data_IF_121430466283
#
_entry.id   IF_121430466283
#
_cell.length_a   1.000
_cell.length_b   1.000
_cell.length_c   1.000
_cell.angle_alpha   90.00
_cell.angle_beta   90.00
_cell.angle_gamma   90.00
#
_symmetry.space_group_name_H-M   'P 1'
#
loop_
_entity.id
_entity.type
_entity.pdbx_description
1 polymer ?
#
# COMPACT_ATOMS: atom_id res chain seq x y z
N UNK A 1 -17.54 -26.63 -18.85
CA UNK A 1 -17.16 -25.95 -17.43
C UNK A 1 -16.02 -26.10 -17.13
N UNK A 2 -14.51 -25.41 -17.11
CA UNK A 2 -13.34 -25.23 -16.37
C UNK A 2 -13.50 -25.16 -15.23
N UNK A 3 -13.08 -25.61 -13.96
CA UNK A 3 -13.40 -25.33 -12.62
C UNK A 3 -11.58 -24.73 -12.44
N UNK A 4 -11.75 -23.60 -12.72
CA UNK A 4 -10.36 -22.98 -12.27
C UNK A 4 -9.91 -23.11 -11.04
N UNK A 5 -8.95 -24.08 -10.30
CA UNK A 5 -8.41 -24.42 -9.35
C UNK A 5 -8.48 -22.98 -8.66
N UNK A 6 -9.22 -22.76 -7.10
CA UNK A 6 -9.98 -21.43 -6.56
C UNK A 6 -7.96 -22.18 -5.05
N UNK A 7 -6.75 -21.18 -5.67
CA UNK A 7 -6.27 -21.45 -4.85
C UNK A 7 -6.70 -20.75 -3.61
N UNK A 8 -7.13 -21.24 -2.47
CA UNK A 8 -7.11 -20.79 -1.50
C UNK A 8 -5.97 -20.17 -0.45
N UNK A 9 -5.63 -18.91 -0.23
CA UNK A 9 -5.14 -18.24 0.63
C UNK A 9 -4.84 -19.04 2.00
N UNK A 10 -3.90 -18.59 2.42
CA UNK A 10 -3.37 -19.10 3.53
C UNK A 10 -3.98 -18.03 4.85
N UNK A 11 -4.35 -18.46 6.04
CA UNK A 11 -4.86 -17.72 7.14
C UNK A 11 -3.78 -16.26 7.14
N UNK A 12 -2.27 -16.54 7.20
CA UNK A 12 -1.58 -15.33 7.20
C UNK A 12 -2.16 -14.30 5.85
N UNK A 13 -1.74 -14.79 4.57
CA UNK A 13 -2.02 -13.90 3.17
C UNK A 13 -3.21 -13.63 3.37
N UNK A 14 -4.61 -14.23 3.77
CA UNK A 14 -5.72 -13.24 4.59
C UNK A 14 -5.70 -12.17 5.33
N UNK A 15 -5.54 -12.34 6.54
CA UNK A 15 -4.50 -11.71 7.56
C UNK A 15 -3.69 -10.38 7.13
N UNK A 16 -3.12 -10.90 6.33
CA UNK A 16 -2.14 -9.16 5.64
C UNK A 16 -2.83 -8.34 4.97
N UNK A 17 -3.86 -9.46 3.91
CA UNK A 17 -4.48 -8.58 3.48
C UNK A 17 -5.65 -7.77 3.67
N UNK A 18 -6.49 -7.89 5.25
CA UNK A 18 -7.38 -7.48 5.98
C UNK A 18 -6.56 -6.30 6.72
N UNK A 19 -5.10 -6.13 7.21
CA UNK A 19 -4.62 -5.22 7.59
C UNK A 19 -4.08 -4.45 6.74
N UNK A 20 -3.66 -4.30 5.49
CA UNK A 20 -3.46 -3.59 4.45
C UNK A 20 -4.96 -3.04 4.19
N UNK A 21 -5.94 -3.91 3.88
CA UNK A 21 -6.93 -3.11 3.25
C UNK A 21 -7.65 -2.15 4.74
N UNK A 22 -7.43 -2.86 5.69
CA UNK A 22 -8.04 -1.78 6.75
C UNK A 22 -7.17 -0.80 7.06
N UNK A 23 -5.86 -0.45 7.32
CA UNK A 23 -4.94 0.64 7.12
C UNK A 23 -4.86 1.60 6.23
N UNK A 24 -5.31 1.05 4.72
CA UNK A 24 -5.02 1.98 3.51
C UNK A 24 -6.45 2.36 3.53
N UNK A 25 -7.83 1.94 3.95
CA UNK A 25 -9.24 3.27 4.47
C UNK A 25 -8.66 3.97 5.63
N UNK A 26 -7.80 3.85 6.44
CA UNK A 26 -7.74 4.42 7.60
C UNK A 26 -7.24 5.85 7.04
N UNK A 27 -5.70 5.54 6.81
CA UNK A 27 -4.75 6.58 6.23
C UNK A 27 -5.29 7.16 4.91
N UNK A 28 -6.28 6.65 4.27
CA UNK A 28 -6.98 7.66 3.00
C UNK A 28 -8.25 8.73 4.01
N UNK A 29 -8.76 8.28 4.90
CA UNK A 29 -9.78 8.47 5.92
C UNK A 29 -8.96 10.21 6.76
N UNK A 30 -7.47 9.73 6.79
CA UNK A 30 -6.88 10.51 7.58
C UNK A 30 -6.43 12.02 6.83
N UNK A 31 -5.91 11.56 5.20
CA UNK A 31 -5.65 12.67 4.48
C UNK A 31 -6.78 13.62 4.43
N UNK A 32 -8.23 13.05 4.24
CA UNK A 32 -9.33 13.88 4.28
C UNK A 32 -9.34 14.32 5.70
N UNK A 33 -9.00 14.33 7.04
CA UNK A 33 -9.57 14.84 7.93
C UNK A 33 -8.49 15.41 8.87
N UNK A 34 -8.28 14.77 9.59
CA UNK A 34 -7.27 14.36 10.80
C UNK A 34 -6.03 14.86 10.71
N UNK A 35 -5.35 14.23 9.44
CA UNK A 35 -3.79 14.42 9.33
C UNK A 35 -3.22 15.26 8.28
N UNK A 36 -4.16 15.90 7.43
CA UNK A 36 -3.96 16.62 6.00
C UNK A 36 -3.26 17.53 6.16
N UNK A 37 -2.46 18.29 7.43
CA UNK A 37 -1.71 19.36 7.28
C UNK A 37 -0.55 18.62 7.37
N UNK A 38 -0.12 18.11 8.44
CA UNK A 38 0.90 17.06 8.57
C UNK A 38 1.32 16.34 6.70
N UNK A 39 0.51 15.55 6.22
CA UNK A 39 0.68 15.46 4.65
C UNK A 39 0.72 16.09 3.28
N UNK A 40 0.16 17.30 4.04
CA UNK A 40 0.53 18.29 2.92
C UNK A 40 2.08 18.97 3.35
N UNK A 41 2.55 18.76 4.40
CA UNK A 41 3.99 19.61 4.34
C UNK A 41 4.74 18.41 3.95
N UNK A 42 4.61 16.88 3.52
CA UNK A 42 5.65 15.90 3.06
C UNK A 42 5.72 16.07 1.48
N UNK A 43 4.33 16.49 0.61
CA UNK A 43 4.59 17.31 -0.37
C UNK A 43 5.69 17.72 -1.14
N UNK A 44 6.56 17.27 -2.18
CA UNK A 44 7.29 18.14 -2.34
C UNK A 44 7.38 19.07 -3.00
N UNK A 45 7.89 20.43 -2.70
CA UNK A 45 7.83 21.57 -3.70
C UNK A 45 8.01 21.62 -5.00
N UNK A 46 8.73 20.69 -5.90
CA UNK A 46 8.97 20.13 -6.77
C UNK A 46 8.14 19.88 -7.83
N UNK A 47 6.92 19.43 -7.23
CA UNK A 47 5.61 18.86 -7.96
C UNK A 47 4.73 19.96 -7.96
N UNK A 48 4.71 20.18 -9.89
CA UNK A 48 3.84 21.64 -10.15
C UNK A 48 2.20 21.06 -9.89
N UNK A 49 1.72 21.20 -8.52
CA UNK A 49 0.04 20.40 -8.03
C UNK A 49 0.24 21.17 -6.97
N UNK A 50 -1.11 21.66 -6.74
CA UNK A 50 -1.77 22.19 -5.25
C UNK A 50 -0.99 20.64 -4.01
N UNK A 51 -0.99 21.34 -3.47
CA UNK A 51 -0.46 20.02 -2.49
C UNK A 51 -1.34 19.73 -1.47
N UNK A 52 -3.01 20.35 -1.68
CA UNK A 52 -3.96 19.91 -1.22
C UNK A 52 -4.83 19.23 -1.76
N UNK A 53 -4.34 18.95 -3.06
CA UNK A 53 -5.46 18.32 -4.05
C UNK A 53 -4.26 17.24 -4.03
N UNK A 54 -3.15 17.02 -3.86
CA UNK A 54 -2.62 16.17 -4.21
C UNK A 54 -2.68 15.18 -2.99
N UNK A 55 -2.76 15.36 -1.85
CA UNK A 55 -3.29 15.08 -0.16
C UNK A 55 -4.87 14.18 -0.49
N UNK A 56 -5.88 15.09 -0.86
CA UNK A 56 -6.83 14.24 -1.12
C UNK A 56 -7.02 13.64 -2.33
N UNK A 57 -6.31 13.71 -3.39
CA UNK A 57 -6.37 12.68 -4.49
C UNK A 57 -5.57 12.04 -3.59
N UNK A 58 -4.58 11.33 -3.16
CA UNK A 58 -3.96 10.61 -2.41
C UNK A 58 -4.84 9.72 -1.63
N UNK A 59 -5.29 10.77 -0.79
CA UNK A 59 -6.87 9.70 0.41
C UNK A 59 -7.87 9.07 -0.57
N UNK A 60 -8.40 9.75 -1.59
CA UNK A 60 -9.37 9.04 -2.49
C UNK A 60 -8.55 7.51 -3.11
N UNK A 61 -7.11 7.64 -3.82
CA UNK A 61 -6.92 6.32 -4.16
C UNK A 61 -5.93 5.30 -2.79
N UNK A 62 -5.94 5.74 -1.51
CA UNK A 62 -5.89 5.10 -0.36
C UNK A 62 -7.47 4.17 -0.24
N UNK A 63 -8.25 4.94 0.14
CA UNK A 63 -9.14 4.20 0.43
C UNK A 63 -10.06 3.42 -0.46
N UNK A 64 -9.88 3.96 -2.10
CA UNK A 64 -9.98 2.83 -3.14
C UNK A 64 -9.46 1.58 -3.04
N UNK A 65 -8.28 1.53 -2.60
CA UNK A 65 -7.31 0.56 -2.80
C UNK A 65 -7.86 -0.41 -1.20
N UNK A 66 -7.72 0.17 -0.20
CA UNK A 66 -8.68 -0.44 0.70
C UNK A 66 -9.52 -1.22 0.80
N UNK A 67 -10.81 -0.17 0.53
CA UNK A 67 -11.82 -1.10 -0.04
C UNK A 67 -11.39 -2.67 -0.98
N UNK A 68 -10.87 -1.83 -2.50
CA UNK A 68 -10.58 -3.28 -3.19
C UNK A 68 -9.63 -4.45 -2.88
N UNK A 69 -9.00 -3.96 -1.86
CA UNK A 69 -8.22 -5.07 -1.10
C UNK A 69 -8.93 -6.01 -0.10
N UNK A 70 -10.32 -5.26 0.47
CA UNK A 70 -11.19 -6.19 1.64
C UNK A 70 -12.51 -7.04 0.76
N UNK A 71 -12.45 -6.20 -0.49
CA UNK A 71 -14.12 -6.30 -1.23
C UNK A 71 -13.63 -7.53 -2.58
N UNK A 72 -12.33 -7.50 -3.30
CA UNK A 72 -12.30 -8.03 -4.60
C UNK A 72 -11.96 -9.53 -4.31
N UNK A 73 -12.19 -10.09 -5.10
CA UNK A 73 -11.85 -11.52 -5.37
C UNK A 73 -11.14 -12.42 -6.44
N UNK A 74 -10.37 -13.40 -5.91
CA UNK A 74 -9.63 -13.93 -7.24
C UNK A 74 -10.40 -14.06 -8.59
N UNK A 75 -9.86 -13.90 -9.59
CA UNK A 75 -8.18 -13.47 -10.15
C UNK A 75 -8.11 -12.28 -9.62
N UNK A 76 -9.21 -11.24 -9.72
CA UNK A 76 -8.70 -9.87 -10.11
C UNK A 76 -8.18 -9.24 -8.71
N UNK A 77 -8.13 -9.50 -7.77
CA UNK A 77 -7.13 -9.57 -6.41
C UNK A 77 -5.64 -9.25 -6.82
N UNK A 78 -5.45 -10.38 -7.53
CA UNK A 78 -4.00 -10.05 -8.04
C UNK A 78 -3.25 -8.76 -8.87
N UNK A 79 -4.21 -8.32 -9.26
CA UNK A 79 -3.68 -7.24 -9.81
C UNK A 79 -4.17 -5.93 -9.44
N UNK A 80 -4.97 -5.75 -8.04
CA UNK A 80 -5.08 -5.10 -6.98
C UNK A 80 -4.12 -5.03 -6.13
N UNK A 81 -3.43 -6.49 -5.78
CA UNK A 81 -2.45 -6.23 -5.38
C UNK A 81 -0.68 -5.82 -5.72
N UNK A 82 -0.84 -5.74 -7.17
CA UNK A 82 0.46 -5.40 -8.16
C UNK A 82 0.20 -3.57 -8.70
N UNK A 83 -1.03 -2.97 -8.65
CA UNK A 83 -1.11 -1.65 -8.28
C UNK A 83 -0.69 -0.73 -7.11
N UNK A 84 -1.43 -1.38 -6.01
CA UNK A 84 -1.14 -1.53 -4.70
C UNK A 84 0.17 -0.82 -4.47
N UNK A 85 1.28 -2.26 -4.47
CA UNK A 85 3.07 -2.71 -4.87
C UNK A 85 3.26 -1.21 -5.95
N UNK A 86 2.55 -1.43 -6.73
CA UNK A 86 3.35 0.26 -7.58
C UNK A 86 2.73 1.95 -7.12
N UNK A 87 1.78 1.91 -6.23
CA UNK A 87 1.22 2.73 -5.49
C UNK A 87 2.17 3.11 -4.58
N UNK A 88 2.18 2.59 -3.45
CA UNK A 88 3.56 2.68 -2.81
C UNK A 88 5.27 2.48 -3.16
N UNK A 89 5.66 2.30 -4.17
CA UNK A 89 6.85 2.48 -5.22
C UNK A 89 6.50 4.12 -5.01
N UNK A 90 5.51 4.40 -5.86
CA UNK A 90 5.11 6.04 -6.55
C UNK A 90 5.16 7.09 -5.18
N UNK A 91 4.23 6.59 -3.72
CA UNK A 91 4.84 7.72 -3.04
C UNK A 91 5.67 7.57 -2.16
N UNK A 92 6.66 6.63 -2.16
CA UNK A 92 8.61 6.61 -1.58
C UNK A 92 8.91 7.57 -1.79
N UNK A 93 9.24 8.57 -3.12
CA UNK A 93 9.68 9.67 -2.81
C UNK A 93 9.27 11.00 -1.85
N UNK A 94 8.16 11.06 -1.09
CA UNK A 94 7.73 11.58 -0.48
C UNK A 94 7.94 10.99 1.12
N UNK A 95 8.28 9.94 1.43
CA UNK A 95 9.01 9.42 2.53
C UNK A 95 10.39 9.96 2.55
N UNK A 96 11.05 9.33 1.29
CA UNK A 96 12.83 9.73 1.43
C UNK A 96 13.11 11.63 1.74
N UNK A 97 11.97 12.46 0.90
CA UNK A 97 12.09 13.72 1.09
C UNK A 97 11.69 13.98 2.56
N UNK A 98 10.89 13.45 3.54
CA UNK A 98 10.60 13.54 4.60
C UNK A 98 11.85 13.35 5.58
N UNK A 99 12.60 12.71 5.32
CA UNK A 99 14.04 12.02 5.78
C UNK A 99 14.91 12.85 5.53
N UNK A 100 15.24 13.32 4.51
CA UNK A 100 15.92 14.46 4.11
C UNK A 100 15.62 16.32 4.48
N UNK A 101 14.58 16.21 4.47
CA UNK A 101 13.82 18.15 4.66
C UNK A 101 13.66 17.59 6.53
N UNK A 102 14.03 16.51 7.26
CA UNK A 102 13.58 16.25 8.86
C UNK A 102 12.04 17.17 9.01
N UNK A 103 11.08 16.88 8.15
CA UNK A 103 9.74 17.44 8.29
C UNK A 103 9.01 16.38 9.24
N UNK A 104 8.97 17.00 10.91
CA UNK A 104 8.13 16.67 11.79
C UNK A 104 6.31 16.17 11.29
N UNK A 105 6.09 14.83 10.99
CA UNK A 105 4.66 14.86 10.77
C UNK A 105 4.52 13.12 11.36
N UNK A 106 3.32 12.87 12.06
CA UNK A 106 2.87 11.62 12.56
C UNK A 106 3.54 11.17 13.34
N UNK A 107 3.93 12.11 14.22
CA UNK A 107 4.24 11.32 15.32
C UNK A 107 6.33 10.77 15.34
N UNK A 108 6.65 10.96 13.72
CA UNK A 108 8.49 10.90 13.37
C UNK A 108 8.89 11.97 13.44
N UNK A 109 9.11 12.71 15.21
CA UNK A 109 10.10 13.88 15.37
C UNK A 109 12.02 13.62 14.98
N UNK A 110 11.89 12.22 14.87
CA UNK A 110 13.67 12.11 14.91
C UNK A 110 13.54 11.34 13.78
N UNK A 111 15.18 11.98 13.58
CA UNK A 111 15.98 11.18 12.09
C UNK A 111 15.64 9.64 12.64
N UNK A 112 15.99 8.78 13.11
CA UNK A 112 15.81 7.63 13.59
C UNK A 112 14.55 7.15 13.22
N UNK A 113 13.80 7.72 13.63
CA UNK A 113 12.54 7.05 13.22
C UNK A 113 11.83 7.17 11.94
N UNK A 114 12.05 8.41 11.37
CA UNK A 114 12.05 8.53 9.58
C UNK A 114 12.90 7.74 8.69
N UNK A 115 13.98 7.69 9.42
CA UNK A 115 14.96 6.12 8.95
C UNK A 115 14.58 5.00 8.60
N UNK A 116 13.86 4.61 9.82
CA UNK A 116 13.39 2.89 10.08
C UNK A 116 12.19 3.23 8.99
N UNK A 117 11.26 4.29 8.82
CA UNK A 117 10.39 4.12 8.16
C UNK A 117 10.52 3.57 6.46
N UNK A 118 11.58 4.59 6.09
CA UNK A 118 11.96 3.74 4.62
C UNK A 118 12.11 2.67 4.77
N UNK A 119 12.67 1.39 5.44
CA UNK A 119 12.56 -0.09 5.52
C UNK A 119 11.09 -0.69 5.30
N UNK A 120 10.15 0.04 6.05
CA UNK A 120 8.91 -0.30 5.84
C UNK A 120 8.33 -0.89 4.07
N UNK A 121 8.98 0.73 3.28
CA UNK A 121 8.06 0.46 1.89
C UNK A 121 8.41 -0.89 1.43
N UNK A 122 9.65 -1.47 0.81
CA UNK A 122 9.90 -2.65 0.41
C UNK A 122 9.00 -3.36 1.43
N UNK A 123 8.77 -3.65 2.65
CA UNK A 123 7.97 -4.90 3.08
C UNK A 123 6.31 -4.75 2.83
N UNK A 124 5.92 -3.51 2.59
CA UNK A 124 4.75 -2.92 2.58
C UNK A 124 4.35 -3.82 0.71
N UNK A 125 5.54 -3.43 -0.35
CA UNK A 125 5.49 -3.63 -1.71
C UNK A 125 5.06 -5.21 -1.58
N UNK A 126 5.91 -6.11 -0.67
CA UNK A 126 6.39 -7.62 -1.11
C UNK A 126 4.81 -8.50 0.04
N UNK A 127 4.23 -7.26 0.68
CA UNK A 127 3.27 -7.85 0.92
C UNK A 127 1.90 -7.80 0.66
N UNK A 128 1.69 -6.50 -0.24
CA UNK A 128 0.55 -6.12 -0.94
C UNK A 128 0.56 -7.43 -2.21
N UNK A 129 1.83 -7.72 -2.86
CA UNK A 129 1.68 -8.79 -3.68
C UNK A 129 1.40 -10.37 -3.00
N UNK A 130 2.39 -10.68 -2.26
CA UNK A 130 2.06 -11.86 -1.30
C UNK A 130 1.08 -12.16 -0.96
N UNK A 131 0.33 -11.52 -0.21
CA UNK A 131 -1.19 -11.06 0.16
C UNK A 131 -2.51 -11.34 -0.51
N UNK A 132 -1.89 -11.23 -2.01
CA UNK A 132 -2.91 -11.18 -2.53
C UNK A 132 -2.58 -12.30 -4.17
N UNK A 133 -1.87 -13.07 -3.54
CA UNK A 133 -1.41 -14.41 -4.40
C UNK A 133 -0.77 -13.32 -5.91
N UNK A 134 -0.03 -12.27 -6.12
CA UNK A 134 0.70 -11.89 -6.93
C UNK A 134 1.68 -12.82 -7.13
N UNK A 135 2.50 -12.69 -6.13
CA UNK A 135 3.74 -13.44 -5.69
C UNK A 135 3.98 -15.09 -4.91
N UNK A 136 4.27 -15.36 -5.29
CA UNK A 136 4.17 -17.23 -3.88
C UNK A 136 3.24 -17.40 -4.13
N UNK A 137 2.50 -18.17 -5.81
CA UNK A 137 1.77 -19.09 -5.64
C UNK A 137 2.32 -20.08 -6.63
N UNK A 138 3.21 -21.20 -5.47
CA UNK A 138 3.74 -22.01 -6.59
C UNK A 138 2.90 -23.60 -6.09
N UNK A 139 1.85 -23.43 -5.66
CA UNK A 139 0.87 -24.73 -5.77
C UNK A 139 0.22 -25.15 -7.11
N UNK A 140 0.59 -24.78 -8.43
CA UNK A 140 0.21 -25.61 -9.73
C UNK A 140 1.49 -25.36 -10.63
N UNK A 141 2.76 -24.85 -10.03
CA UNK A 141 3.68 -25.61 -10.79
C UNK A 141 3.96 -26.96 -10.86
N UNK A 142 4.01 -27.95 -9.72
CA UNK A 142 4.30 -28.74 -8.93
C UNK A 142 3.65 -29.83 -9.24
N UNK A 143 2.11 -30.05 -9.86
CA UNK A 143 1.66 -31.29 -10.37
C UNK A 143 1.29 -31.40 -11.81
N UNK A 144 2.40 -31.07 -13.22
CA UNK A 144 2.02 -31.06 -14.10
C UNK A 144 2.96 -32.00 -14.86
N UNK A 145 4.21 -32.78 -13.57
CA UNK A 145 5.06 -33.44 -14.00
C UNK A 145 5.05 -34.73 -12.93
N UNK A 146 4.44 -36.30 -13.24
CA UNK A 146 4.25 -37.32 -12.60
C UNK A 146 3.24 -37.60 -12.75
#
# INVERSE_FOLDING_TARGET
>A
MSGRDQTKETTAQTLTRLALGGFMTFAGIGHMTFVREDFQAQVPDFLPLDKDFVVLASGVAEISFGVAMLATKQPQRRTVGMLLAAFFVAIFPGNISQYLTRTSAFGLDTDQKRFIRLFFQPVLVAAALWSTGAIGNKGALGKRRG
#
